data_IF_326652339407
#
_entry.id   IF_326652339407
#
_cell.length_a   1.000
_cell.length_b   1.000
_cell.length_c   1.000
_cell.angle_alpha   90.00
_cell.angle_beta   90.00
_cell.angle_gamma   90.00
#
_symmetry.space_group_name_H-M   'P 1'
#
loop_
_entity.id
_entity.type
_entity.pdbx_description
1 polymer ?
#
# COMPACT_ATOMS: atom_id res chain seq x y z
N UNK A 1 -24.50 -23.29 -18.67
CA UNK A 1 -23.84 -22.16 -19.00
C UNK A 1 -23.28 -21.65 -18.26
N UNK A 2 -21.75 -21.57 -18.28
CA UNK A 2 -21.25 -20.78 -17.31
C UNK A 2 -21.51 -18.97 -17.31
N UNK A 3 -22.05 -18.41 -16.41
CA UNK A 3 -22.73 -16.96 -16.48
C UNK A 3 -21.13 -16.08 -16.61
N UNK A 4 -20.76 -14.80 -17.12
CA UNK A 4 -19.89 -14.13 -17.18
C UNK A 4 -19.01 -14.49 -15.52
N UNK A 5 -18.41 -14.33 -15.46
CA UNK A 5 -17.37 -14.48 -14.06
C UNK A 5 -17.59 -13.00 -13.10
N UNK A 6 -18.39 -13.34 -12.00
CA UNK A 6 -17.85 -11.56 -11.58
C UNK A 6 -16.58 -11.36 -10.81
N UNK A 7 -16.10 -10.26 -11.25
CA UNK A 7 -15.07 -9.69 -11.06
C UNK A 7 -15.14 -8.75 -10.19
N UNK A 8 -15.46 -7.45 -10.32
CA UNK A 8 -15.45 -6.78 -9.20
C UNK A 8 -17.35 -5.72 -9.05
N UNK A 9 -17.67 -5.36 -7.69
CA UNK A 9 -19.05 -4.24 -8.54
C UNK A 9 -19.03 -3.58 -8.91
N UNK A 10 -17.79 -2.71 -8.98
CA UNK A 10 -17.65 -1.65 -10.05
C UNK A 10 -17.65 -1.88 -11.05
N UNK A 11 -16.96 -2.72 -11.94
CA UNK A 11 -17.13 -2.79 -13.41
C UNK A 11 -18.47 -3.52 -13.50
N UNK A 12 -19.44 -4.40 -12.60
CA UNK A 12 -20.87 -4.61 -12.99
C UNK A 12 -21.49 -3.85 -12.91
N UNK A 13 -21.27 -2.28 -12.26
CA UNK A 13 -21.99 -0.81 -12.16
C UNK A 13 -21.59 -0.28 -13.54
N UNK A 14 -20.87 0.05 -13.92
CA UNK A 14 -20.08 0.58 -14.76
C UNK A 14 -20.45 0.02 -16.22
N UNK A 15 -21.06 -1.60 -16.39
CA UNK A 15 -21.50 -1.81 -17.73
C UNK A 15 -23.03 -2.34 -17.29
N UNK A 16 -23.53 -2.18 -16.98
CA UNK A 16 -24.81 -2.26 -16.65
C UNK A 16 -25.89 -0.79 -16.33
N UNK A 17 -25.61 -0.17 -16.14
CA UNK A 17 -26.38 1.70 -15.84
C UNK A 17 -25.39 2.56 -16.10
N UNK A 18 -26.89 3.39 -16.95
CA UNK A 18 -26.71 4.48 -17.56
C UNK A 18 -26.04 5.68 -16.79
N UNK A 19 -25.14 6.23 -17.02
CA UNK A 19 -24.27 7.62 -16.06
C UNK A 19 -24.79 8.38 -15.16
N UNK A 20 -26.02 8.91 -15.22
CA UNK A 20 -26.92 9.20 -14.22
C UNK A 20 -26.78 8.30 -12.86
N UNK A 21 -27.72 6.92 -13.27
CA UNK A 21 -28.15 6.22 -12.50
C UNK A 21 -27.00 5.54 -11.51
N UNK A 22 -25.67 5.38 -12.35
CA UNK A 22 -24.55 5.23 -12.20
C UNK A 22 -23.75 6.01 -10.99
N UNK A 23 -24.12 7.51 -11.41
CA UNK A 23 -23.81 8.40 -10.42
C UNK A 23 -24.50 8.52 -9.11
N UNK A 24 -25.40 8.08 -8.79
CA UNK A 24 -26.47 8.64 -7.67
C UNK A 24 -26.36 6.80 -6.98
N UNK A 25 -25.93 5.81 -7.78
CA UNK A 25 -25.88 4.70 -7.00
C UNK A 25 -24.52 4.58 -5.96
N UNK A 26 -23.57 5.09 -7.09
CA UNK A 26 -22.22 5.89 -6.04
C UNK A 26 -21.89 6.85 -5.19
N UNK A 27 -22.61 7.41 -5.18
CA UNK A 27 -23.35 8.57 -4.29
C UNK A 27 -23.77 7.77 -3.25
N UNK A 28 -24.64 6.89 -3.06
CA UNK A 28 -25.37 6.32 -2.34
C UNK A 28 -24.81 5.29 -1.44
N UNK A 29 -23.60 4.49 -2.13
CA UNK A 29 -23.20 3.14 -1.70
C UNK A 29 -21.72 3.69 -1.19
N UNK A 30 -20.87 4.48 -1.32
CA UNK A 30 -19.74 4.83 -1.58
C UNK A 30 -19.45 6.46 -0.86
N UNK A 31 -20.24 6.51 -1.26
CA UNK A 31 -20.36 8.33 -0.60
C UNK A 31 -20.23 9.67 -1.81
N UNK A 32 -19.16 10.40 -1.40
CA UNK A 32 -18.32 11.25 -2.37
C UNK A 32 -17.69 10.41 -3.14
N UNK A 33 -17.66 10.90 -4.37
CA UNK A 33 -17.34 10.51 -5.35
C UNK A 33 -15.62 11.18 -5.35
N UNK A 34 -14.54 9.92 -5.15
CA UNK A 34 -13.40 10.23 -4.83
C UNK A 34 -12.67 10.84 -6.32
N UNK A 35 -11.55 11.47 -6.71
CA UNK A 35 -10.66 11.39 -7.53
C UNK A 35 -10.16 10.84 -7.93
N UNK A 36 -9.30 9.84 -9.08
CA UNK A 36 -8.54 9.18 -9.21
C UNK A 36 -7.04 9.89 -9.20
N UNK A 37 -5.57 9.32 -8.93
CA UNK A 37 -4.99 10.22 -8.90
C UNK A 37 -3.90 9.35 -9.76
N UNK A 38 -3.63 10.41 -10.73
CA UNK A 38 -2.19 10.31 -11.56
C UNK A 38 -1.18 9.89 -10.90
N UNK A 39 -0.84 8.35 -10.59
CA UNK A 39 0.41 7.93 -10.63
C UNK A 39 1.13 7.78 -11.83
N UNK A 40 2.28 7.69 -11.43
CA UNK A 40 3.73 7.41 -12.39
C UNK A 40 3.57 6.28 -13.14
N UNK A 41 3.88 6.34 -14.44
CA UNK A 41 3.86 5.39 -15.67
C UNK A 41 4.60 4.32 -15.27
N UNK A 42 5.62 4.57 -14.92
CA UNK A 42 6.44 3.64 -14.32
C UNK A 42 6.04 2.58 -13.82
N UNK A 43 5.33 3.06 -12.30
CA UNK A 43 4.54 2.62 -11.62
C UNK A 43 3.65 1.24 -12.04
N UNK A 44 2.81 1.58 -13.00
CA UNK A 44 1.84 0.94 -13.60
C UNK A 44 2.90 -0.05 -14.97
N UNK A 45 3.41 0.25 -15.37
CA UNK A 45 4.47 -0.99 -15.68
C UNK A 45 5.06 -1.91 -15.19
N UNK A 46 5.37 -1.31 -13.84
CA UNK A 46 5.94 -2.15 -12.80
C UNK A 46 5.00 -3.43 -12.27
N UNK A 47 3.52 -2.60 -11.99
CA UNK A 47 2.53 -3.65 -11.67
C UNK A 47 2.17 -4.14 -12.52
N UNK A 48 2.09 -4.03 -13.56
CA UNK A 48 1.49 -4.97 -14.54
C UNK A 48 2.37 -6.15 -15.23
N UNK A 49 3.75 -6.00 -15.02
CA UNK A 49 5.08 -6.85 -15.18
C UNK A 49 4.84 -8.39 -13.72
N UNK A 50 4.61 -7.53 -12.69
CA UNK A 50 4.54 -8.05 -11.38
C UNK A 50 3.18 -8.60 -11.22
N UNK A 51 2.09 -8.68 -12.04
CA UNK A 51 0.84 -9.15 -12.32
C UNK A 51 0.01 -8.64 -11.01
N UNK A 52 -0.04 -7.42 -10.41
CA UNK A 52 -1.36 -6.69 -9.76
C UNK A 52 -1.89 -5.17 -9.88
N UNK A 53 -2.86 -5.16 -9.91
CA UNK A 53 -3.75 -4.16 -9.68
C UNK A 53 -3.12 -2.87 -8.70
N UNK A 54 -3.36 -1.76 -9.62
CA UNK A 54 -2.55 -0.36 -9.01
C UNK A 54 -3.58 0.60 -8.87
N UNK A 55 -4.49 1.11 -7.62
CA UNK A 55 -5.52 1.70 -8.08
C UNK A 55 -4.74 3.49 -7.21
N UNK A 56 -5.29 4.76 -7.32
CA UNK A 56 -5.01 5.59 -6.03
C UNK A 56 -5.86 6.40 -6.80
N UNK A 57 -6.50 7.12 -5.34
CA UNK A 57 -8.00 7.88 -5.06
C UNK A 57 -7.33 8.85 -4.60
N UNK A 58 -7.90 9.55 -3.85
CA UNK A 58 -7.81 11.10 -2.96
C UNK A 58 -9.02 11.51 -2.41
N UNK A 59 -8.77 11.51 -0.94
CA UNK A 59 -9.85 11.52 0.26
C UNK A 59 -9.19 13.30 0.59
N UNK A 60 -10.08 14.66 0.37
CA UNK A 60 -9.70 15.68 0.25
C UNK A 60 -10.65 16.43 1.56
N UNK A 61 -9.40 17.25 2.35
CA UNK A 61 -10.54 17.89 3.74
C UNK A 61 -10.46 19.21 2.99
N UNK A 62 -11.33 20.25 3.53
CA UNK A 62 -11.49 21.60 3.06
C UNK A 62 -9.95 22.57 3.59
N UNK A 63 -10.04 23.51 3.17
CA UNK A 63 -8.40 24.52 3.89
C UNK A 63 -8.87 24.93 5.05
N UNK A 64 -8.12 24.77 6.43
CA UNK A 64 -8.47 25.02 7.27
C UNK A 64 -7.48 26.17 7.18
N UNK A 65 -7.71 27.77 7.52
CA UNK A 65 -7.24 28.63 7.89
C UNK A 65 -5.69 28.57 8.37
N UNK A 66 -5.71 28.29 9.85
CA UNK A 66 -4.54 27.92 10.36
C UNK A 66 -4.16 26.93 10.45
N UNK A 67 -4.25 26.02 10.46
CA UNK A 67 -3.47 24.54 9.94
C UNK A 67 -2.94 24.65 8.24
N UNK A 68 -1.92 24.19 8.19
CA UNK A 68 -0.67 23.60 6.80
C UNK A 68 -1.69 22.37 6.71
N UNK A 69 -1.95 21.49 5.83
CA UNK A 69 -2.22 20.71 5.03
C UNK A 69 -1.19 19.76 5.66
N UNK A 70 -1.92 18.36 6.33
CA UNK A 70 -1.42 16.94 6.85
C UNK A 70 -1.16 15.92 5.67
N UNK A 71 -0.21 16.37 5.05
CA UNK A 71 -0.99 15.31 3.97
C UNK A 71 0.17 14.16 3.50
N UNK A 72 -0.77 12.53 3.66
CA UNK A 72 0.11 11.18 3.96
C UNK A 72 -0.46 10.56 2.74
N UNK A 73 0.35 9.60 2.18
CA UNK A 73 0.11 8.71 1.12
C UNK A 73 0.35 7.48 1.74
N UNK A 74 -0.62 6.65 1.75
CA UNK A 74 -1.42 5.29 2.29
C UNK A 74 -1.24 3.96 1.56
N UNK A 75 -0.44 3.18 1.65
CA UNK A 75 -0.46 2.18 0.44
C UNK A 75 -1.27 0.92 1.15
N UNK A 76 -1.97 0.05 0.97
CA UNK A 76 -2.43 -1.22 1.32
C UNK A 76 -2.42 -1.97 0.61
N UNK A 77 -2.02 -2.74 0.79
CA UNK A 77 -1.71 -3.99 -0.10
C UNK A 77 -2.63 -5.58 0.56
N UNK A 78 -3.17 -6.05 -0.40
CA UNK A 78 -3.82 -7.20 -0.68
C UNK A 78 -3.22 -8.24 -1.79
N UNK A 79 -2.99 -9.84 -1.21
CA UNK A 79 -1.74 -10.19 -2.18
C UNK A 79 -2.70 -11.89 -1.66
N UNK A 80 -2.11 -12.67 -2.44
CA UNK A 80 -2.77 -13.96 -2.62
C UNK A 80 -1.23 -15.17 -2.34
N UNK A 81 -1.61 -16.48 -1.45
CA UNK A 81 -0.32 -17.16 -1.23
C UNK A 81 0.37 -17.75 -2.48
N UNK A 82 1.56 -17.03 -2.71
CA UNK A 82 2.05 -17.31 -3.83
C UNK A 82 2.45 -18.89 -4.57
N UNK A 83 2.59 -19.63 -2.98
CA UNK A 83 2.88 -21.14 -3.08
C UNK A 83 1.89 -21.85 -2.43
N UNK A 84 1.42 -23.27 -3.11
CA UNK A 84 0.71 -24.14 -2.41
C UNK A 84 1.22 -24.05 -0.74
N UNK A 85 -0.01 -24.63 0.20
CA UNK A 85 0.24 -24.50 1.52
C UNK A 85 0.91 -25.57 2.31
N UNK A 86 1.00 -26.73 1.10
CA UNK A 86 1.72 -28.04 1.45
C UNK A 86 3.45 -27.90 1.39
N UNK A 87 3.64 -26.29 1.14
CA UNK A 87 4.97 -26.47 0.63
C UNK A 87 6.06 -26.01 1.93
N UNK A 88 6.56 -25.99 2.13
CA UNK A 88 7.36 -26.23 3.45
C UNK A 88 7.11 -24.73 3.82
N UNK A 89 7.09 -23.96 5.01
CA UNK A 89 7.17 -22.77 5.46
C UNK A 89 8.12 -21.63 5.21
N UNK A 90 9.43 -22.22 5.20
CA UNK A 90 10.41 -21.43 4.89
C UNK A 90 10.35 -20.88 3.48
N UNK A 91 9.66 -21.62 2.67
CA UNK A 91 9.59 -21.48 1.06
C UNK A 91 8.70 -20.28 1.04
N UNK A 92 7.57 -21.32 1.73
CA UNK A 92 6.09 -19.84 1.76
C UNK A 92 6.60 -18.47 1.98
N UNK A 93 7.18 -18.21 2.95
CA UNK A 93 7.58 -17.22 3.75
C UNK A 93 8.43 -16.64 2.82
N UNK A 94 9.71 -17.20 2.51
CA UNK A 94 10.38 -16.34 0.97
C UNK A 94 9.58 -16.01 0.19
N UNK A 95 8.86 -16.86 -0.68
CA UNK A 95 8.00 -16.54 -1.75
C UNK A 95 7.35 -15.04 -1.46
N UNK A 96 6.62 -15.33 -0.28
CA UNK A 96 6.01 -14.10 0.18
C UNK A 96 6.93 -12.54 0.55
N UNK A 97 7.78 -12.97 0.89
CA UNK A 97 9.03 -11.61 0.86
C UNK A 97 9.21 -11.03 -0.57
N UNK A 98 9.47 -12.26 -1.28
CA UNK A 98 9.99 -11.61 -2.61
C UNK A 98 8.99 -11.02 -3.31
N UNK A 99 7.36 -11.47 -2.99
CA UNK A 99 5.97 -10.94 -3.81
C UNK A 99 6.15 -9.52 -3.04
N UNK A 100 5.87 -9.02 -1.57
CA UNK A 100 5.97 -7.85 -0.89
C UNK A 100 7.30 -7.18 -1.16
N UNK A 101 8.09 -7.37 -1.76
CA UNK A 101 9.09 -6.93 -1.72
C UNK A 101 8.62 -6.11 -3.79
N UNK A 102 8.69 -6.58 -4.30
CA UNK A 102 8.00 -5.86 -5.51
C UNK A 102 6.83 -4.98 -5.25
N UNK A 103 6.05 -5.62 -4.39
CA UNK A 103 4.89 -4.10 -3.94
C UNK A 103 5.47 -3.36 -3.34
N UNK A 104 6.34 -3.06 -2.25
CA UNK A 104 6.89 -2.19 -2.10
C UNK A 104 7.72 -0.78 -2.65
N UNK A 105 8.21 -1.86 -4.03
CA UNK A 105 9.32 -0.78 -4.70
C UNK A 105 8.27 -0.23 -5.52
N UNK A 106 7.30 -0.65 -5.72
CA UNK A 106 6.08 0.24 -6.79
C UNK A 106 5.50 1.13 -6.26
N UNK A 107 5.19 0.49 -4.74
CA UNK A 107 4.65 1.47 -4.15
C UNK A 107 5.46 2.62 -3.44
N UNK A 108 6.91 2.69 -3.00
CA UNK A 108 7.67 3.43 -3.38
C UNK A 108 7.57 4.58 -4.17
N UNK A 109 7.98 3.96 -5.81
CA UNK A 109 7.29 5.24 -6.81
C UNK A 109 6.50 5.91 -7.03
N UNK A 110 5.34 5.31 -6.31
CA UNK A 110 4.13 6.08 -5.88
C UNK A 110 4.35 6.90 -4.63
N UNK A 111 5.23 7.33 -3.91
CA UNK A 111 5.56 8.17 -2.73
C UNK A 111 4.56 7.91 -1.51
N UNK A 112 4.38 6.51 -1.44
CA UNK A 112 3.86 5.96 -0.41
C UNK A 112 4.68 6.45 1.22
N UNK A 113 3.92 7.07 2.34
CA UNK A 113 4.61 7.19 3.46
C UNK A 113 4.58 5.94 4.19
N UNK A 114 3.29 5.92 4.46
CA UNK A 114 2.95 4.46 5.11
C UNK A 114 2.28 3.31 4.77
N UNK A 115 2.95 2.07 4.74
CA UNK A 115 2.38 0.70 4.20
C UNK A 115 1.71 -0.28 5.11
N UNK A 116 0.87 -0.91 4.84
CA UNK A 116 0.02 -1.47 5.00
C UNK A 116 -0.40 -3.25 4.34
N UNK A 117 0.18 -4.31 5.22
CA UNK A 117 -0.41 -5.35 4.36
C UNK A 117 -1.77 -6.33 5.13
N UNK A 118 -2.24 -7.08 4.81
CA UNK A 118 -2.92 -8.06 5.22
C UNK A 118 -2.72 -8.83 6.66
N UNK A 119 -3.59 -9.06 7.07
CA UNK A 119 -3.53 -10.33 8.59
C UNK A 119 -2.78 -11.60 8.21
N UNK A 120 -2.02 -11.90 9.49
CA UNK A 120 -1.51 -13.35 8.86
C UNK A 120 -1.36 -13.24 7.68
N UNK A 121 -0.20 -12.12 7.02
CA UNK A 121 0.91 -12.28 5.88
C UNK A 121 1.86 -13.65 5.77
N UNK A 122 2.50 -13.62 6.85
CA UNK A 122 3.28 -14.96 6.85
C UNK A 122 2.36 -15.82 7.60
N UNK A 123 2.79 -17.19 7.13
CA UNK A 123 2.46 -18.75 8.17
C UNK A 123 3.56 -18.57 9.03
N UNK A 124 2.48 -18.64 10.06
CA UNK A 124 3.84 -18.43 11.69
C UNK A 124 4.74 -19.81 11.41
N UNK A 125 5.81 -19.27 11.22
CA UNK A 125 6.89 -19.64 11.66
C UNK A 125 7.77 -19.38 12.87
N UNK A 126 7.46 -20.45 13.52
CA UNK A 126 7.92 -20.54 14.75
C UNK A 126 9.30 -21.12 14.66
N UNK A 127 10.68 -20.47 14.49
CA UNK A 127 11.54 -20.15 14.18
C UNK A 127 12.08 -20.23 16.18
N UNK A 128 12.80 -21.02 16.49
CA UNK A 128 13.07 -21.57 17.69
C UNK A 128 14.33 -19.72 17.90
N UNK A 129 13.81 -19.34 18.89
CA UNK A 129 14.36 -18.45 19.27
C UNK A 129 15.90 -18.50 19.62
N UNK A 130 16.37 -17.81 18.69
CA UNK A 130 18.24 -17.74 18.97
C UNK A 130 18.15 -17.81 20.93
N UNK A 131 19.18 -19.05 21.48
CA UNK A 131 19.51 -19.03 22.44
C UNK A 131 20.37 -17.48 22.98
N UNK A 132 19.50 -16.83 23.91
CA UNK A 132 20.19 -15.33 24.61
C UNK A 132 21.46 -15.22 24.48
N UNK A 133 22.27 -15.02 23.84
CA UNK A 133 23.13 -14.69 23.64
C UNK A 133 23.98 -13.86 24.81
N UNK A 134 24.36 -14.55 25.76
CA UNK A 134 25.05 -13.86 27.51
C UNK A 134 26.34 -12.97 26.63
N UNK A 135 26.36 -12.02 26.47
CA UNK A 135 27.27 -11.31 26.62
C UNK A 135 27.87 -10.73 27.99
N UNK A 136 28.71 -11.11 28.59
CA UNK A 136 29.21 -10.38 29.63
C UNK A 136 30.35 -9.60 29.49
N UNK A 137 30.09 -8.14 29.88
CA UNK A 137 30.59 -7.41 29.66
C UNK A 137 31.02 -6.07 28.95
N UNK A 138 30.25 -4.84 28.37
CA UNK A 138 30.69 -3.28 28.26
C UNK A 138 30.67 -2.81 28.87
N UNK A 139 31.67 -2.52 29.97
CA UNK A 139 31.88 -1.50 30.79
C UNK A 139 31.78 0.04 29.69
N UNK A 140 31.11 1.02 29.98
CA UNK A 140 30.82 2.54 29.70
C UNK A 140 32.07 3.16 30.44
N UNK A 141 32.78 4.07 29.83
CA UNK A 141 33.24 5.34 30.31
C UNK A 141 32.52 6.36 29.72
N UNK A 142 32.20 7.99 30.62
CA UNK A 142 31.82 8.97 30.74
C UNK A 142 32.88 9.41 29.63
N UNK A 143 32.31 10.60 28.60
CA UNK A 143 33.12 11.56 27.31
C UNK A 143 32.16 12.30 27.75
N UNK A 144 32.28 13.11 27.96
CA UNK A 144 31.51 15.11 27.67
C UNK A 144 32.14 15.52 26.74
N UNK A 145 31.56 15.99 25.50
CA UNK A 145 31.58 17.45 24.74
C UNK A 145 30.45 18.17 24.54
N UNK A 146 30.84 19.54 24.19
CA UNK A 146 29.62 20.30 24.36
C UNK A 146 29.87 20.97 22.83
N UNK A 147 29.70 21.73 21.97
CA UNK A 147 29.88 22.69 21.08
C UNK A 147 28.47 22.62 20.59
N UNK A 148 28.78 24.26 20.43
CA UNK A 148 27.52 25.11 20.07
C UNK A 148 27.60 25.54 18.84
N UNK A 149 25.86 26.18 18.58
CA UNK A 149 25.53 27.23 17.78
C UNK A 149 25.13 26.42 15.91
N UNK A 150 24.11 26.55 15.86
CA UNK A 150 23.57 27.20 14.80
C UNK A 150 23.86 28.54 13.80
N UNK A 151 23.71 28.58 12.46
CA UNK A 151 22.62 28.79 11.66
C UNK A 151 22.45 28.50 10.62
N UNK A 152 20.79 28.79 10.39
CA UNK A 152 20.26 29.11 8.70
C UNK A 152 21.00 29.25 7.19
N UNK A 153 20.35 28.53 6.68
CA UNK A 153 20.57 28.01 5.60
C UNK A 153 19.17 27.86 4.56
N UNK A 154 18.30 28.97 3.92
CA UNK A 154 17.40 28.64 2.99
C UNK A 154 17.80 28.61 1.82
N UNK A 155 16.80 27.79 0.74
CA UNK A 155 16.27 28.43 -0.43
C UNK A 155 15.62 27.21 -0.90
N UNK A 156 14.84 26.85 -2.26
CA UNK A 156 13.66 27.60 -2.72
C UNK A 156 12.82 26.09 -2.65
N UNK A 157 11.55 26.83 -2.43
CA UNK A 157 10.35 25.36 -2.27
C UNK A 157 9.94 25.02 -3.96
N UNK A 158 9.36 24.09 -4.34
CA UNK A 158 8.53 23.79 -5.22
C UNK A 158 6.62 23.79 -5.07
N UNK A 159 5.85 25.10 -5.99
CA UNK A 159 4.49 25.39 -5.51
C UNK A 159 3.67 23.97 -6.38
N UNK A 160 2.26 24.06 -6.14
CA UNK A 160 1.30 23.43 -5.00
C UNK A 160 0.95 22.66 -6.14
N UNK A 161 -0.16 21.88 -5.08
CA UNK A 161 -1.34 21.29 -5.37
C UNK A 161 -1.32 19.38 -5.38
N UNK A 162 -2.32 19.00 -4.69
CA UNK A 162 -2.60 17.54 -5.01
C UNK A 162 -1.82 16.64 -4.05
N UNK A 163 -2.90 16.44 -2.81
CA UNK A 163 -2.08 14.95 -2.36
C UNK A 163 -3.41 14.13 -1.75
N UNK A 164 -4.14 13.02 -2.84
CA UNK A 164 -3.68 11.95 -2.56
C UNK A 164 -3.48 10.54 -1.51
N UNK A 165 -4.46 9.57 -2.12
CA UNK A 165 -4.66 8.71 -0.74
C UNK A 165 -5.55 7.78 -1.39
N UNK A 166 -4.55 6.60 -1.95
CA UNK A 166 -4.55 5.44 -2.65
C UNK A 166 -5.43 4.19 -1.96
N UNK A 167 -6.66 3.48 -2.31
CA UNK A 167 -7.54 2.77 -1.82
C UNK A 167 -7.05 1.17 -3.03
N UNK A 168 -6.79 0.19 -2.89
CA UNK A 168 -6.79 -0.91 -3.71
C UNK A 168 -7.87 -1.89 -3.50
N UNK A 169 -8.82 -2.44 -4.26
CA UNK A 169 -10.00 -3.34 -4.01
C UNK A 169 -9.21 -4.67 -5.03
N UNK A 170 -8.86 -5.90 -4.84
CA UNK A 170 -8.32 -6.53 -5.60
C UNK A 170 -9.32 -7.71 -6.05
N UNK A 171 -9.76 -7.22 -7.51
CA UNK A 171 -10.38 -8.33 -8.50
C UNK A 171 -9.99 -9.65 -8.88
N UNK A 172 -10.71 -10.44 -9.01
CA UNK A 172 -10.48 -11.61 -9.65
C UNK A 172 -10.53 -12.61 -8.33
N UNK A 173 -11.65 -13.23 -8.14
CA UNK A 173 -11.72 -14.73 -7.12
C UNK A 173 -11.29 -15.50 -8.54
N UNK A 174 -11.13 -17.11 -8.69
CA UNK A 174 -10.76 -18.00 -9.55
C UNK A 174 -11.03 -19.12 -8.59
N UNK A 175 -12.13 -19.88 -8.83
CA UNK A 175 -12.24 -21.01 -8.38
C UNK A 175 -11.24 -22.20 -8.46
N UNK A 176 -11.23 -23.14 -7.90
CA UNK A 176 -9.55 -24.12 -8.13
C UNK A 176 -10.81 -25.33 -8.24
N UNK A 177 -10.43 -26.09 -9.57
CA UNK A 177 -11.61 -27.28 -9.56
C UNK A 177 -11.25 -28.32 -9.25
N UNK A 178 -11.96 -28.99 -7.86
CA UNK A 178 -12.26 -30.94 -8.47
C UNK A 178 -13.64 -31.25 -7.91
#
# INVERSE_FOLDING_TARGET
MAGAEWTSLEESLEKHLPLLDLQEVKRVLYGKELRKLDLPREAFKAASREDFELQGYAFEAAEEQLRQPRIVHVGLVQNRIPLATDAPVTEQVSALHKRIKSIVEVAAMCGVNIICFQEVLCPHHQEPRPPCCHVPGCFLPHGSESIHSSPSLSLPGPSPWQLTLAFVIPSSWCPVPS
#
